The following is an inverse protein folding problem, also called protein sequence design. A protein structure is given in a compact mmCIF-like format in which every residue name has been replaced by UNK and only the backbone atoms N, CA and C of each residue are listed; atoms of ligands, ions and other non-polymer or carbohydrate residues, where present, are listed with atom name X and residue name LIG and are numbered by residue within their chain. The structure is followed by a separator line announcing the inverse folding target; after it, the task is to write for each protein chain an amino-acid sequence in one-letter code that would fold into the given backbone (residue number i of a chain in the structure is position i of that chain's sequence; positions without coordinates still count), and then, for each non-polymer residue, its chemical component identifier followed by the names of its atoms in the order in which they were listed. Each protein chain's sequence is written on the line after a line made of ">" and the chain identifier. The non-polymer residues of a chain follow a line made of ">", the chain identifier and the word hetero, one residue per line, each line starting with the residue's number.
data_IF_244137240586
#
_entry.id   IF_244137240586
#
_cell.length_a   1.000
_cell.length_b   1.000
_cell.length_c   1.000
_cell.angle_alpha   90.00
_cell.angle_beta   90.00
_cell.angle_gamma   90.00
#
_symmetry.space_group_name_H-M   'P 1'
#
loop_
_entity.id
_entity.type
_entity.pdbx_description
1 polymer ?
#
# COMPACT_ATOMS: atom_id res chain seq x y z
N UNK A 1 -24.86 -3.53 3.21
CA UNK A 1 -23.80 -2.66 3.01
C UNK A 1 -23.04 -4.05 2.29
N UNK A 2 -21.97 -3.55 0.99
CA UNK A 2 -21.17 -4.19 0.14
C UNK A 2 -19.68 -4.65 0.41
N UNK A 3 -19.15 -5.81 0.84
CA UNK A 3 -17.70 -5.52 0.84
C UNK A 3 -17.32 -5.24 -0.36
N UNK A 4 -16.03 -4.78 0.09
CA UNK A 4 -14.66 -4.23 -0.78
C UNK A 4 -13.75 -5.08 -0.81
N UNK A 5 -13.71 -5.58 -1.60
CA UNK A 5 -11.97 -6.60 -1.74
C UNK A 5 -10.85 -5.54 -1.85
N UNK A 6 -11.23 -4.63 -2.73
CA UNK A 6 -10.07 -3.94 -3.29
C UNK A 6 -9.75 -2.90 -1.39
N UNK A 7 -10.95 -2.38 -1.25
CA UNK A 7 -10.73 -1.38 -0.13
C UNK A 7 -9.72 -2.13 1.15
N UNK A 8 -10.47 -3.86 1.46
CA UNK A 8 -9.89 -4.14 2.01
C UNK A 8 -8.46 -4.23 2.25
N UNK A 9 -8.14 -4.81 1.30
CA UNK A 9 -6.41 -5.21 0.73
C UNK A 9 -5.85 -3.61 0.75
N UNK A 10 -6.48 -2.91 -0.01
CA UNK A 10 -5.61 -1.40 -0.17
C UNK A 10 -4.99 -1.23 1.52
N UNK A 11 -6.44 -1.47 2.39
CA UNK A 11 -6.13 -0.93 3.81
C UNK A 11 -5.21 -1.69 4.41
N UNK A 12 -5.73 -3.03 4.51
CA UNK A 12 -4.50 -3.71 5.01
C UNK A 12 -3.18 -3.52 4.66
N UNK A 13 -2.54 -3.58 3.39
CA UNK A 13 -1.32 -2.68 3.06
C UNK A 13 -1.15 -1.67 3.52
N UNK A 14 -1.75 -0.78 3.59
CA UNK A 14 -1.32 0.65 4.38
C UNK A 14 -0.65 0.30 6.31
N UNK A 15 -1.77 -0.83 6.30
CA UNK A 15 -1.65 -1.09 7.82
C UNK A 15 -0.16 -1.66 7.96
N UNK A 16 0.02 -1.84 6.74
CA UNK A 16 1.55 -3.69 6.91
C UNK A 16 2.62 -2.60 6.93
N UNK A 17 2.38 -1.15 6.76
CA UNK A 17 3.43 -0.40 5.96
C UNK A 17 4.22 -0.28 7.93
N UNK A 18 5.59 -0.48 7.53
CA UNK A 18 6.50 -0.65 8.63
C UNK A 18 6.56 -2.12 9.48
N UNK A 19 5.93 -2.78 9.15
CA UNK A 19 5.57 -4.02 9.46
C UNK A 19 6.08 -5.18 8.49
N UNK A 20 5.81 -5.13 7.53
CA UNK A 20 6.41 -5.81 6.57
C UNK A 20 7.27 -5.15 5.41
N UNK A 21 8.29 -6.13 4.56
CA UNK A 21 9.29 -5.35 4.15
C UNK A 21 8.66 -4.46 3.25
N UNK A 22 8.87 -3.20 2.24
CA UNK A 22 8.52 -2.56 1.47
C UNK A 22 8.54 -3.43 0.20
N UNK A 23 9.37 -4.02 0.02
CA UNK A 23 9.33 -4.72 -1.46
C UNK A 23 8.21 -5.67 -1.34
N UNK A 24 7.47 -6.17 -0.53
CA UNK A 24 6.87 -7.42 -0.15
C UNK A 24 5.10 -6.61 -0.50
N UNK A 25 5.35 -5.56 0.26
CA UNK A 25 3.80 -4.99 0.35
C UNK A 25 4.09 -4.49 -1.11
N UNK A 26 4.84 -3.98 -2.04
CA UNK A 26 4.93 -3.63 -3.23
C UNK A 26 4.71 -5.16 -4.49
N UNK A 27 5.57 -5.70 -3.73
CA UNK A 27 5.18 -7.38 -4.37
C UNK A 27 3.48 -7.98 -4.77
N UNK A 28 3.03 -7.78 -3.50
CA UNK A 28 1.88 -7.87 -3.51
C UNK A 28 0.71 -7.40 -3.96
N UNK A 29 1.36 -5.98 -3.72
CA UNK A 29 0.03 -5.00 -4.37
C UNK A 29 0.08 -5.46 -5.85
N UNK A 30 1.12 -5.54 -6.57
CA UNK A 30 1.64 -5.35 -8.16
C UNK A 30 0.74 -6.80 -8.78
N UNK A 31 0.94 -7.77 -7.36
CA UNK A 31 -0.45 -8.96 -7.91
C UNK A 31 -1.60 -9.09 -7.94
N UNK A 32 -2.20 -7.92 -7.07
CA UNK A 32 -4.14 -7.62 -7.00
C UNK A 32 -3.48 -6.39 -8.22
N UNK A 33 -3.27 -5.93 -8.93
CA UNK A 33 -3.27 -4.91 -9.44
C UNK A 33 -3.04 -5.98 -11.05
N UNK A 34 -2.54 -6.56 -11.09
CA UNK A 34 -2.55 -7.66 -12.40
C UNK A 34 -3.97 -8.47 -12.21
N UNK A 35 -4.49 -8.96 -11.57
CA UNK A 35 -5.15 -9.49 -11.55
C UNK A 35 -6.76 -8.53 -11.60
N UNK A 36 -6.96 -7.26 -11.44
CA UNK A 36 -7.37 -6.14 -12.02
C UNK A 36 -7.87 -5.82 -10.76
N UNK A 37 -7.83 -6.23 -9.37
CA UNK A 37 -8.38 -5.42 -7.94
C UNK A 37 -8.18 -3.85 -8.27
N UNK A 38 -6.83 -3.78 -8.36
CA UNK A 38 -6.13 -2.51 -7.79
C UNK A 38 -5.65 -1.94 -9.25
N UNK A 39 -5.80 -0.69 -9.16
CA UNK A 39 -5.48 0.16 -10.60
C UNK A 39 -4.19 1.08 -10.06
N UNK A 40 -3.97 1.93 -11.08
CA UNK A 40 -3.03 2.85 -10.58
C UNK A 40 -3.15 3.64 -8.96
N UNK A 41 -4.28 4.19 -9.19
CA UNK A 41 -4.39 5.12 -8.08
C UNK A 41 -4.15 4.18 -6.71
N UNK A 42 -4.63 2.93 -6.78
CA UNK A 42 -4.23 2.12 -5.50
C UNK A 42 -2.88 2.23 -5.69
N UNK A 43 -2.56 1.50 -6.18
CA UNK A 43 -0.43 1.32 -5.99
C UNK A 43 -0.19 2.99 -5.68
N UNK A 44 -0.65 4.13 -5.96
CA UNK A 44 -0.10 5.18 -5.51
C UNK A 44 -0.23 5.54 -4.22
N UNK A 45 -1.51 5.28 -3.39
CA UNK A 45 -1.53 5.34 -2.50
C UNK A 45 -0.89 4.44 -1.55
N UNK A 46 -0.52 2.95 -1.79
CA UNK A 46 0.30 2.28 -1.00
C UNK A 46 1.35 2.87 -1.22
N UNK A 47 2.31 3.17 -2.63
CA UNK A 47 3.38 3.74 -2.46
C UNK A 47 3.97 5.25 -1.26
N UNK A 48 2.72 6.19 -1.55
CA UNK A 48 2.72 7.00 -0.54
C UNK A 48 2.86 6.76 0.97
N UNK A 49 1.81 5.55 1.57
CA UNK A 49 2.21 5.23 2.35
C UNK A 49 3.47 4.53 2.98
N UNK A 50 4.02 4.26 1.98
CA UNK A 50 5.34 3.73 2.19
C UNK A 50 6.26 4.90 2.23
N UNK A 51 5.96 6.04 1.59
CA UNK A 51 7.00 6.70 1.52
C UNK A 51 6.93 7.83 2.74
N UNK A 52 5.74 7.67 3.26
CA UNK A 52 5.81 8.73 4.39
C UNK A 52 6.58 8.35 5.54
N UNK A 53 6.62 7.17 5.36
CA UNK A 53 7.31 6.62 6.77
C UNK A 53 9.23 6.87 7.01
N UNK A 54 9.49 7.40 6.03
CA UNK A 54 10.46 7.87 5.62
C UNK A 54 11.00 9.55 5.47
N UNK A 55 9.84 9.83 4.87
CA UNK A 55 9.47 11.29 5.33
C UNK A 55 9.49 11.79 6.50
N UNK A 56 8.81 11.14 7.50
CA UNK A 56 8.74 11.60 8.89
C UNK A 56 10.04 11.61 9.39
N UNK A 57 11.11 10.67 8.73
CA UNK A 57 12.48 10.76 9.31
C UNK A 57 13.09 11.64 9.17
N UNK A 58 12.64 12.06 7.74
CA UNK A 58 13.75 13.20 7.53
C UNK A 58 13.12 14.67 8.06
N UNK A 59 11.94 14.86 8.39
CA UNK A 59 11.43 16.14 8.62
C UNK A 59 12.21 16.74 10.38
N UNK A 60 12.71 14.90 10.87
CA UNK A 60 13.02 15.28 12.11
C UNK A 60 14.12 15.91 12.23
N UNK A 61 15.27 16.10 11.15
CA UNK A 61 16.09 16.71 11.46
C UNK A 61 16.05 17.73 11.81
#
# INVERSE_FOLDING_TARGET
>A
MMFSLKGFLKDGFIKAVGQMADYQIILNAAGWFDKGVFDETDLMEIQEAINAQYVVETVAE
#
